data_IF_310354619495
#
_entry.id   IF_310354619495
#
_cell.length_a   1.000
_cell.length_b   1.000
_cell.length_c   1.000
_cell.angle_alpha   90.00
_cell.angle_beta   90.00
_cell.angle_gamma   90.00
#
_symmetry.space_group_name_H-M   'P 1'
#
loop_
_entity.id
_entity.type
_entity.pdbx_description
1 polymer ?
#
# COMPACT_ATOMS: atom_id res chain seq x y z
N UNK A 1 3.88 -19.43 11.82
CA UNK A 1 4.73 -19.27 10.84
C UNK A 1 5.22 -18.20 10.24
N UNK A 2 6.20 -18.01 9.94
CA UNK A 2 7.64 -16.90 9.44
C UNK A 2 6.84 -16.02 8.82
N UNK A 3 6.87 -14.78 9.41
CA UNK A 3 6.41 -13.38 8.03
C UNK A 3 7.66 -13.02 7.10
N UNK A 4 7.21 -13.59 6.15
CA UNK A 4 8.80 -12.98 5.05
C UNK A 4 9.12 -12.26 4.70
N UNK A 5 8.46 -10.81 5.41
CA UNK A 5 8.50 -9.15 5.97
C UNK A 5 9.15 -8.85 6.69
N UNK A 6 10.10 -9.66 7.81
CA UNK A 6 10.11 -9.42 9.03
C UNK A 6 11.77 -9.07 9.55
N UNK A 7 12.31 -9.21 8.44
CA UNK A 7 14.33 -8.54 7.93
C UNK A 7 13.94 -7.54 7.14
N UNK A 8 12.96 -6.76 6.58
CA UNK A 8 13.04 -6.03 5.76
C UNK A 8 12.69 -4.56 6.86
N UNK A 9 13.39 -3.49 6.15
CA UNK A 9 13.50 -2.10 6.54
C UNK A 9 11.84 -1.27 6.50
N UNK A 10 11.10 -1.75 5.88
CA UNK A 10 9.80 -1.45 5.25
C UNK A 10 8.84 -1.86 6.05
N UNK A 11 7.53 -1.43 6.24
CA UNK A 11 6.64 -2.47 6.70
C UNK A 11 5.60 -3.40 5.72
N UNK A 12 5.63 -4.70 6.08
CA UNK A 12 5.42 -5.49 5.05
C UNK A 12 4.26 -5.28 4.67
N UNK A 13 3.17 -4.92 5.23
CA UNK A 13 2.13 -4.33 4.49
C UNK A 13 1.84 -3.30 3.34
N UNK A 14 3.39 -2.41 3.37
CA UNK A 14 3.31 -1.68 2.63
C UNK A 14 4.41 -2.15 1.27
N UNK A 15 5.14 -3.14 1.47
CA UNK A 15 5.61 -4.34 0.35
C UNK A 15 4.14 -4.87 -0.48
N UNK A 16 3.29 -5.56 0.65
CA UNK A 16 2.89 -6.51 0.30
C UNK A 16 1.64 -5.31 -0.74
N UNK A 17 1.73 -4.12 -0.32
CA UNK A 17 0.26 -3.14 -1.01
C UNK A 17 0.79 -3.22 -2.80
N UNK A 18 2.62 -2.26 -2.91
CA UNK A 18 3.20 -1.88 -3.36
C UNK A 18 3.04 -2.73 -5.02
N UNK A 19 3.61 -4.29 -4.32
CA UNK A 19 3.62 -5.51 -5.29
C UNK A 19 2.28 -5.62 -6.07
N UNK A 20 1.37 -5.65 -5.00
CA UNK A 20 0.02 -5.95 -5.21
C UNK A 20 -0.44 -4.82 -6.61
N UNK A 21 -0.16 -3.50 -6.76
CA UNK A 21 -0.31 -3.21 -7.29
C UNK A 21 0.40 -2.98 -8.51
N UNK A 22 1.84 -3.35 -8.28
CA UNK A 22 2.28 -3.76 -9.83
C UNK A 22 1.57 -5.02 -10.97
N UNK A 23 1.30 -5.87 -9.33
CA UNK A 23 0.77 -6.74 -10.22
C UNK A 23 -0.76 -6.46 -10.78
N UNK A 24 -1.41 -6.13 -10.34
CA UNK A 24 -2.53 -5.48 -10.81
C UNK A 24 -3.04 -4.61 -11.94
N UNK A 25 -2.15 -3.47 -12.05
CA UNK A 25 -2.56 -2.41 -12.32
C UNK A 25 -1.21 -2.54 -13.46
N UNK A 26 -0.99 -1.48 -14.77
CA UNK A 26 -0.32 -1.44 -15.23
C UNK A 26 0.36 0.02 -15.20
N UNK A 27 1.54 -0.38 -14.49
CA UNK A 27 2.18 0.40 -13.49
C UNK A 27 4.02 -0.08 -13.87
N UNK A 28 4.49 1.41 -14.06
CA UNK A 28 6.42 0.73 -14.06
C UNK A 28 6.46 0.71 -12.66
N UNK A 29 7.84 0.57 -12.44
CA UNK A 29 8.30 0.78 -11.31
C UNK A 29 8.85 1.81 -10.71
N UNK A 30 8.83 2.90 -12.03
CA UNK A 30 9.12 4.21 -11.50
C UNK A 30 7.87 4.92 -11.23
N UNK A 31 6.56 4.41 -12.07
CA UNK A 31 5.05 4.89 -11.54
C UNK A 31 5.23 4.88 -9.91
N UNK A 32 5.72 3.68 -9.52
CA UNK A 32 5.66 3.09 -7.82
C UNK A 32 6.57 3.74 -6.83
N UNK A 33 7.80 4.17 -7.70
CA UNK A 33 8.12 4.81 -6.43
C UNK A 33 7.61 6.25 -6.30
N UNK A 34 7.34 6.95 -7.56
CA UNK A 34 6.33 8.20 -7.57
C UNK A 34 5.23 7.97 -6.55
N UNK A 35 4.45 7.04 -6.99
CA UNK A 35 3.05 6.63 -6.14
C UNK A 35 3.35 6.51 -4.13
N UNK A 36 4.66 6.12 -4.04
CA UNK A 36 4.99 5.80 -2.82
C UNK A 36 5.67 7.28 -2.07
N UNK A 37 6.49 7.86 -2.78
CA UNK A 37 6.46 9.29 -2.38
C UNK A 37 5.28 9.88 -2.21
N UNK A 38 4.76 10.54 -3.09
CA UNK A 38 3.23 10.81 -2.70
C UNK A 38 2.85 10.31 -1.11
N UNK A 39 3.03 9.01 -0.91
CA UNK A 39 2.42 8.55 0.10
C UNK A 39 3.33 8.50 1.39
N UNK A 40 4.31 9.28 1.46
CA UNK A 40 5.18 9.55 2.49
C UNK A 40 6.56 8.63 2.79
N UNK A 41 6.64 8.06 1.62
CA UNK A 41 7.51 6.52 1.63
C UNK A 41 8.79 6.64 0.19
N UNK A 42 10.02 7.11 0.58
CA UNK A 42 10.77 7.33 -0.05
C UNK A 42 11.61 6.20 -0.64
N UNK A 43 11.29 5.13 -1.51
CA UNK A 43 11.61 3.90 -1.91
C UNK A 43 12.70 4.62 -3.27
N UNK A 44 13.49 3.68 -3.83
CA UNK A 44 14.04 4.03 -5.32
C UNK A 44 13.53 2.78 -5.92
N UNK A 45 12.90 2.60 -7.66
CA UNK A 45 12.21 1.71 -8.19
C UNK A 45 13.54 0.09 -8.22
N UNK A 46 14.53 0.49 -7.72
CA UNK A 46 15.13 -0.76 -8.28
C UNK A 46 14.87 -1.53 -7.03
N UNK A 47 14.84 -0.70 -5.88
CA UNK A 47 14.14 -1.79 -4.70
C UNK A 47 12.81 -2.05 -4.80
N UNK A 48 12.14 -1.54 -5.23
CA UNK A 48 10.58 -2.36 -5.82
C UNK A 48 10.74 -3.24 -6.49
N UNK A 49 11.89 -3.45 -7.48
CA UNK A 49 12.07 -4.53 -8.67
C UNK A 49 12.22 -5.38 -7.74
N UNK A 50 13.17 -5.22 -6.61
CA UNK A 50 13.13 -6.44 -5.73
C UNK A 50 12.25 -7.07 -5.31
N UNK A 51 11.28 -6.23 -4.69
CA UNK A 51 10.07 -6.98 -3.81
C UNK A 51 9.36 -7.68 -4.95
N UNK A 52 8.85 -7.25 -6.09
CA UNK A 52 8.00 -7.71 -7.34
C UNK A 52 9.24 -9.06 -7.24
N UNK A 53 10.28 -8.61 -7.83
CA UNK A 53 10.81 -10.97 -8.07
C UNK A 53 10.79 -11.64 -7.18
N UNK A 54 10.93 -11.22 -5.24
CA UNK A 54 10.86 -11.64 -4.65
C UNK A 54 9.16 -12.46 -4.46
N UNK A 55 8.46 -11.58 -4.05
CA UNK A 55 7.20 -11.14 -3.39
C UNK A 55 5.95 -11.79 -4.57
N UNK A 56 6.50 -11.46 -5.67
CA UNK A 56 5.15 -11.64 -6.27
C UNK A 56 4.47 -12.97 -6.96
N UNK A 57 5.42 -13.85 -6.95
CA UNK A 57 5.31 -15.69 -7.27
C UNK A 57 4.06 -15.71 -6.58
N UNK A 58 4.57 -15.92 -5.02
CA UNK A 58 3.85 -16.02 -3.43
C UNK A 58 2.01 -15.09 -3.41
N UNK A 59 2.60 -14.10 -3.56
CA UNK A 59 1.26 -12.84 -3.82
C UNK A 59 0.50 -13.06 -4.63
N UNK A 60 0.85 -13.50 -6.08
CA UNK A 60 -0.30 -13.83 -6.94
C UNK A 60 -1.21 -14.93 -6.86
N UNK A 61 -0.62 -16.09 -6.02
CA UNK A 61 -1.16 -17.12 -6.00
C UNK A 61 -2.12 -16.57 -4.58
N UNK A 62 -1.42 -15.99 -3.35
CA UNK A 62 -2.93 -15.63 -2.58
C UNK A 62 -3.66 -14.39 -2.84
N UNK A 63 -3.57 -13.79 -4.15
CA UNK A 63 -4.30 -12.87 -4.21
C UNK A 63 -5.59 -13.19 -5.19
N UNK A 64 -5.63 -13.88 -6.01
CA UNK A 64 -6.95 -14.69 -7.19
C UNK A 64 -7.73 -14.47 -6.18
N UNK A 65 -7.86 -14.90 -5.34
CA UNK A 65 -9.37 -14.78 -4.53
C UNK A 65 -9.95 -13.70 -4.34
N UNK A 66 -8.53 -12.50 -3.97
CA UNK A 66 -9.13 -11.15 -4.09
C UNK A 66 -8.83 -9.99 -4.53
N UNK A 67 -8.87 -10.90 -5.72
CA UNK A 67 -9.08 -9.40 -7.42
C UNK A 67 -10.22 -9.05 -7.53
N UNK A 68 -11.25 -9.11 -6.54
CA UNK A 68 -12.26 -8.62 -6.90
C UNK A 68 -12.69 -6.88 -6.74
N UNK A 69 -13.40 -6.32 -7.09
CA UNK A 69 -13.49 -4.92 -6.95
C UNK A 69 -14.11 -4.77 -5.58
N UNK A 70 -13.97 -3.74 -4.77
CA UNK A 70 -14.46 -3.65 -3.56
C UNK A 70 -15.49 -2.01 -3.60
N UNK A 71 -16.57 -2.23 -3.39
CA UNK A 71 -17.55 -1.44 -3.92
C UNK A 71 -18.07 -0.82 -2.19
N UNK A 72 -17.11 -1.37 -0.95
CA UNK A 72 -17.92 -1.49 0.18
C UNK A 72 -17.26 -0.14 0.63
N UNK A 73 -18.12 -0.03 1.85
CA UNK A 73 -17.61 1.60 2.94
C UNK A 73 -16.14 1.07 3.77
N UNK A 74 -15.63 1.92 3.76
CA UNK A 74 -13.80 1.94 3.95
C UNK A 74 -14.09 3.04 5.23
N UNK A 75 -12.80 3.03 6.00
CA UNK A 75 -12.61 3.48 7.08
C UNK A 75 -10.67 4.00 7.57
N UNK A 76 -10.39 4.43 8.45
CA UNK A 76 -9.15 4.87 8.23
C UNK A 76 -8.61 4.29 9.66
N UNK A 77 -7.82 3.32 9.44
CA UNK A 77 -7.17 2.74 10.41
C UNK A 77 -5.71 3.65 11.07
N UNK A 78 -5.52 3.70 12.03
CA UNK A 78 -4.18 4.83 12.12
C UNK A 78 -3.14 3.65 13.22
N UNK A 79 -2.03 3.05 12.85
CA UNK A 79 -0.89 2.38 13.11
C UNK A 79 0.39 2.90 13.54
N UNK A 80 1.30 3.25 14.41
CA UNK A 80 2.27 3.70 14.21
C UNK A 80 3.64 2.47 14.15
N UNK A 81 4.52 2.99 13.36
CA UNK A 81 5.25 2.11 12.89
C UNK A 81 6.61 2.01 12.43
N UNK A 82 7.62 1.27 12.62
CA UNK A 82 8.74 1.86 12.06
C UNK A 82 9.13 1.75 10.94
N UNK A 83 9.68 3.00 10.41
CA UNK A 83 10.46 2.66 8.79
C UNK A 83 11.59 3.23 8.54
N UNK A 84 12.75 2.32 8.29
CA UNK A 84 13.89 2.90 8.04
C UNK A 84 14.56 3.78 9.14
N UNK A 85 14.24 2.63 10.43
CA UNK A 85 14.68 3.60 11.94
C UNK A 85 13.86 4.61 12.19
N UNK A 86 13.12 5.25 11.46
CA UNK A 86 11.77 6.10 12.08
C UNK A 86 10.71 5.88 12.05
N UNK A 87 10.12 6.15 13.64
CA UNK A 87 9.12 6.22 14.08
C UNK A 87 7.56 6.99 12.74
N UNK A 88 7.06 6.49 12.59
CA UNK A 88 5.79 7.10 11.78
C UNK A 88 4.66 6.66 12.03
N UNK A 89 3.55 7.23 11.70
CA UNK A 89 2.12 7.14 12.01
C UNK A 89 1.81 6.80 10.35
N UNK A 90 1.28 5.45 10.33
CA UNK A 90 0.75 4.77 9.06
C UNK A 90 -0.81 4.67 9.45
N UNK A 91 -1.59 5.56 8.15
CA UNK A 91 -2.50 5.33 8.15
C UNK A 91 -2.93 4.67 7.14
N UNK A 92 -4.31 3.41 7.16
CA UNK A 92 -4.52 2.78 6.16
C UNK A 92 -6.12 2.84 6.24
N UNK A 93 -6.47 3.11 4.68
CA UNK A 93 -7.81 2.91 4.47
C UNK A 93 -8.33 1.51 4.30
N UNK A 94 -9.15 1.16 5.06
CA UNK A 94 -10.00 -0.45 5.36
C UNK A 94 -10.94 -0.46 4.97
N UNK A 95 -11.20 -1.27 3.74
CA UNK A 95 -12.52 -1.58 3.38
C UNK A 95 -13.33 -2.65 4.19
N UNK A 96 -14.34 -2.58 4.21
CA UNK A 96 -15.68 -3.53 4.86
C UNK A 96 -15.09 -5.07 4.84
N UNK A 97 -14.89 -4.82 3.66
CA UNK A 97 -14.01 -6.13 3.17
C UNK A 97 -13.13 -6.98 3.97
N UNK A 98 -12.15 -5.96 4.57
CA UNK A 98 -10.66 -6.27 5.18
C UNK A 98 -9.95 -5.84 4.53
N UNK A 99 -10.10 -5.36 2.72
CA UNK A 99 -8.98 -5.04 2.09
C UNK A 99 -8.04 -3.75 2.16
N UNK A 100 -7.00 -3.87 2.08
CA UNK A 100 -6.76 -2.34 2.62
C UNK A 100 -6.07 -1.55 1.27
N UNK A 101 -6.87 -1.05 0.48
CA UNK A 101 -7.13 -0.43 -1.02
C UNK A 101 -5.55 0.75 -0.66
N UNK A 102 -5.67 1.38 -0.29
CA UNK A 102 -4.42 2.54 -0.07
C UNK A 102 -4.03 2.82 1.24
N UNK A 103 -3.09 3.61 1.67
CA UNK A 103 -2.14 4.14 2.64
C UNK A 103 -1.10 5.44 2.86
N UNK A 104 -1.18 5.63 3.76
CA UNK A 104 -0.21 7.15 3.68
C UNK A 104 0.56 6.74 5.11
N UNK A 105 1.94 7.55 4.82
CA UNK A 105 2.76 7.49 6.16
C UNK A 105 2.93 9.40 6.67
N UNK A 106 2.89 9.72 7.67
CA UNK A 106 2.76 10.56 8.18
C UNK A 106 3.98 10.68 9.29
N UNK A 107 4.98 11.79 9.69
CA UNK A 107 5.28 11.82 10.79
C UNK A 107 4.90 12.48 11.64
N UNK A 108 3.42 13.64 11.46
CA UNK A 108 3.28 14.15 12.47
C UNK A 108 1.96 13.08 12.49
N UNK A 109 0.86 13.17 13.47
CA UNK A 109 -0.56 12.20 14.11
C UNK A 109 -1.17 13.41 12.83
N UNK A 110 -2.29 13.19 11.84
CA UNK A 110 -3.43 13.86 11.42
C UNK A 110 -4.05 12.87 11.13
N UNK A 111 -4.70 12.16 11.24
CA UNK A 111 -6.06 11.24 10.83
C UNK A 111 -6.96 12.21 10.00
N UNK A 112 -7.40 13.26 10.57
CA UNK A 112 -7.92 13.76 9.66
C UNK A 112 -7.45 14.47 8.75
N UNK A 113 -5.92 15.05 8.12
CA UNK A 113 -5.68 14.91 6.89
C UNK A 113 -5.56 13.47 6.47
N UNK A 114 -5.43 12.17 6.64
CA UNK A 114 -5.36 10.96 6.35
C UNK A 114 -6.47 10.92 5.47
N UNK A 115 -7.65 10.98 6.02
CA UNK A 115 -9.00 11.09 5.86
C UNK A 115 -9.01 11.69 4.71
N UNK A 116 -8.98 13.18 4.58
CA UNK A 116 -9.08 13.99 3.32
C UNK A 116 -8.18 13.15 2.34
N UNK A 117 -7.12 13.12 2.53
CA UNK A 117 -6.13 12.49 1.21
C UNK A 117 -6.98 11.27 0.71
N UNK A 118 -7.55 10.10 1.85
CA UNK A 118 -8.44 9.12 0.82
C UNK A 118 -9.28 8.97 0.61
N UNK A 119 -10.52 10.51 0.63
CA UNK A 119 -11.47 10.49 -0.12
C UNK A 119 -11.32 11.02 -1.14
N UNK A 120 -10.26 11.90 -1.66
CA UNK A 120 -10.09 12.26 -2.77
C UNK A 120 -9.26 11.38 -3.35
N UNK A 121 -8.56 10.68 -3.63
CA UNK A 121 -8.20 9.61 -3.87
C UNK A 121 -9.58 8.08 -4.42
N UNK A 122 -9.78 7.75 -3.31
CA UNK A 122 -10.70 6.84 -3.50
C UNK A 122 -11.95 7.07 -4.05
N UNK A 123 -12.38 8.30 -4.37
CA UNK A 123 -13.64 8.90 -4.72
C UNK A 123 -13.71 8.55 -6.61
N UNK A 124 -11.38 8.22 -6.81
CA UNK A 124 -12.15 8.90 -8.47
C UNK A 124 -11.67 7.09 -8.83
N UNK A 125 -12.89 7.21 -9.45
CA UNK A 125 -13.11 5.38 -10.61
C UNK A 125 -11.50 5.22 -10.97
N UNK A 126 -10.58 6.11 -11.54
CA UNK A 126 -10.27 5.27 -12.34
C UNK A 126 -8.94 4.74 -11.30
N UNK A 127 -8.56 5.22 -10.14
CA UNK A 127 -7.82 4.87 -9.44
C UNK A 127 -8.22 3.84 -8.50
N UNK A 128 -9.61 3.39 -8.18
CA UNK A 128 -10.00 1.83 -7.45
C UNK A 128 -10.06 1.38 -8.84
N UNK A 129 -10.51 1.10 -9.48
CA UNK A 129 -11.28 0.31 -10.54
C UNK A 129 -9.70 0.21 -11.55
N UNK A 130 -9.55 -1.41 -11.58
CA UNK A 130 -8.46 -1.13 -12.84
C UNK A 130 -9.30 -1.41 -14.16
N UNK A 131 -8.90 -0.53 -15.31
CA UNK A 131 -9.18 -0.50 -16.57
C UNK A 131 -9.51 -1.86 -17.12
#
# INVERSE_FOLDING_TARGET
MENPFKWHHYEGEIIVLCVRWYLRYALSYRDLEEMMSERGLSVVHTTIYRWVQRFAPELEKRMRPHLKKSNDSWRVDEIYVKVRSQWMYLYRAVASSGQTPDFLLNKTRSKRAAKHFFRKILSQSHVTHPA
#
